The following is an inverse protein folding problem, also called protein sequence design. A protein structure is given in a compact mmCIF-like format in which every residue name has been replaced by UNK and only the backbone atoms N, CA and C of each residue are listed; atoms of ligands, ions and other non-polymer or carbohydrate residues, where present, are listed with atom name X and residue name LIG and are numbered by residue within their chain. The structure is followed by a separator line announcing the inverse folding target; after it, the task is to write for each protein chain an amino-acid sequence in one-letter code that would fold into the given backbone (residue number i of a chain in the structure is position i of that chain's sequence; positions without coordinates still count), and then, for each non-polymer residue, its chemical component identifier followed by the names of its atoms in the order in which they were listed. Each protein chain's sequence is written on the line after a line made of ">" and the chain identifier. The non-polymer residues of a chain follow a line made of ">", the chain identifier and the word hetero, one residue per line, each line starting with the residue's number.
data_IF_883569541895
#
_entry.id   IF_883569541895
#
_cell.length_a   1.000
_cell.length_b   1.000
_cell.length_c   1.000
_cell.angle_alpha   90.00
_cell.angle_beta   90.00
_cell.angle_gamma   90.00
#
_symmetry.space_group_name_H-M   'P 1'
#
loop_
_entity.id
_entity.type
_entity.pdbx_description
1 polymer ?
#
# COMPACT_ATOMS: atom_id res chain seq x y z
N UNK A 1 14.82 20.12 20.53
CA UNK A 1 14.16 20.50 19.49
C UNK A 1 14.68 19.66 18.30
N UNK A 2 14.26 18.44 17.75
CA UNK A 2 14.62 17.83 16.46
C UNK A 2 14.39 18.49 15.28
N UNK A 3 15.43 18.50 14.69
CA UNK A 3 15.61 19.48 13.61
C UNK A 3 15.21 18.70 12.26
N UNK A 4 13.80 18.47 11.56
CA UNK A 4 13.40 17.83 11.21
C UNK A 4 13.34 18.91 9.53
N UNK A 5 15.24 18.35 8.85
CA UNK A 5 15.12 18.88 7.63
C UNK A 5 14.71 17.92 6.59
N UNK A 6 13.94 18.31 5.72
CA UNK A 6 13.68 17.70 4.43
C UNK A 6 14.83 16.45 3.99
N UNK A 7 14.87 15.67 4.46
CA UNK A 7 14.92 14.84 3.69
C UNK A 7 14.70 14.34 2.26
N UNK A 8 15.17 15.25 1.28
CA UNK A 8 14.99 14.24 -0.07
C UNK A 8 15.21 12.84 0.14
N UNK A 9 14.40 11.75 -0.54
CA UNK A 9 14.53 10.58 -0.41
C UNK A 9 15.78 10.50 -1.30
N UNK A 10 17.60 9.75 -1.02
CA UNK A 10 18.60 9.54 -1.36
C UNK A 10 18.33 9.21 -2.90
N UNK A 11 19.06 9.33 -4.06
CA UNK A 11 18.44 8.47 -5.31
C UNK A 11 19.35 7.32 -4.82
N UNK A 12 17.91 6.03 -4.76
CA UNK A 12 18.10 4.75 -4.52
C UNK A 12 19.64 4.29 -5.38
N UNK A 13 19.93 3.36 -4.36
CA UNK A 13 21.40 2.57 -5.24
C UNK A 13 21.48 1.22 -5.74
N UNK A 14 20.31 0.76 -5.26
CA UNK A 14 20.24 -0.24 -6.00
C UNK A 14 20.05 -0.26 -7.49
N UNK A 15 20.93 -1.05 -8.44
CA UNK A 15 20.65 -1.21 -10.09
C UNK A 15 19.19 -1.05 -10.22
N UNK A 16 19.16 -0.39 -11.18
CA UNK A 16 17.87 0.23 -11.84
C UNK A 16 16.96 -1.11 -12.03
N UNK A 17 15.29 -1.08 -11.21
CA UNK A 17 14.57 -1.95 -10.83
C UNK A 17 14.92 -3.01 -11.18
N UNK A 18 15.58 -4.15 -11.72
CA UNK A 18 15.37 -5.40 -11.60
C UNK A 18 15.72 -6.49 -10.47
N UNK A 19 16.42 -5.65 -9.10
CA UNK A 19 16.44 -6.11 -8.11
C UNK A 19 15.05 -6.30 -7.46
N UNK A 20 14.71 -4.72 -7.14
CA UNK A 20 13.06 -4.44 -6.93
C UNK A 20 12.00 -5.87 -7.42
N UNK A 21 12.05 -5.62 -8.50
CA UNK A 21 11.54 -6.76 -9.09
C UNK A 21 11.47 -7.88 -8.84
N UNK A 22 12.54 -8.46 -8.84
CA UNK A 22 13.31 -9.97 -8.00
C UNK A 22 12.68 -10.09 -6.56
N UNK A 23 13.09 -9.10 -5.97
CA UNK A 23 12.52 -9.31 -4.77
C UNK A 23 10.92 -9.31 -4.56
N UNK A 24 10.51 -8.48 -5.36
CA UNK A 24 8.67 -8.72 -5.12
C UNK A 24 8.34 -10.00 -5.59
N UNK A 25 9.07 -10.11 -6.53
CA UNK A 25 8.41 -11.45 -7.16
C UNK A 25 8.76 -12.69 -6.40
N UNK A 26 9.89 -12.80 -5.37
CA UNK A 26 10.15 -13.72 -4.94
C UNK A 26 9.41 -13.90 -3.83
N UNK A 27 8.82 -13.03 -2.76
CA UNK A 27 7.97 -12.85 -2.11
C UNK A 27 6.44 -13.05 -2.50
N UNK A 28 5.80 -12.57 -3.39
CA UNK A 28 4.81 -13.06 -4.30
C UNK A 28 4.85 -14.67 -4.33
N UNK A 29 5.73 -14.99 -5.38
CA UNK A 29 5.65 -16.78 -5.18
C UNK A 29 5.82 -17.11 -3.41
N UNK A 30 6.39 -16.79 -2.70
CA UNK A 30 6.11 -17.52 -1.59
C UNK A 30 4.80 -17.08 -1.25
N UNK A 31 4.07 -16.22 -0.83
CA UNK A 31 2.44 -16.08 -0.87
C UNK A 31 1.71 -16.79 -1.71
N UNK A 32 1.99 -16.81 -2.59
CA UNK A 32 1.07 -17.48 -3.64
C UNK A 32 1.22 -19.36 -2.97
N UNK A 33 2.51 -19.97 -2.54
CA UNK A 33 2.61 -21.21 -2.26
C UNK A 33 2.20 -21.34 -1.16
N UNK A 34 1.74 -20.40 -0.30
CA UNK A 34 1.44 -20.45 0.76
C UNK A 34 -0.63 -20.04 1.12
N UNK A 35 -0.96 -20.07 -0.39
CA UNK A 35 -2.27 -20.04 -0.63
C UNK A 35 -2.87 -18.61 -0.34
N UNK A 36 -2.05 -17.50 0.20
CA UNK A 36 -2.13 -16.10 0.36
C UNK A 36 -2.52 -15.38 -1.10
N UNK A 37 -3.25 -15.56 -2.20
CA UNK A 37 -3.40 -14.92 -3.63
C UNK A 37 -3.51 -13.60 -3.24
N UNK A 38 -4.40 -12.92 -2.61
CA UNK A 38 -4.60 -11.45 -1.85
C UNK A 38 -3.71 -10.77 -1.97
N UNK A 39 -2.92 -10.74 -1.17
CA UNK A 39 -1.39 -10.67 -0.90
C UNK A 39 -0.16 -10.47 -1.62
N UNK A 40 -0.28 -11.94 -2.22
CA UNK A 40 0.62 -11.76 -3.72
C UNK A 40 0.30 -11.18 -4.62
N UNK A 41 -0.76 -11.06 -4.86
CA UNK A 41 -1.77 -9.81 -5.67
C UNK A 41 -0.97 -8.53 -5.15
N UNK A 42 -1.16 -7.77 -4.39
CA UNK A 42 -0.99 -6.69 -3.67
C UNK A 42 0.80 -6.40 -3.65
N UNK A 43 1.69 -7.30 -3.86
CA UNK A 43 2.69 -7.10 -4.02
C UNK A 43 3.46 -7.06 -5.37
N UNK A 44 2.78 -7.94 -6.56
CA UNK A 44 2.83 -7.68 -7.75
C UNK A 44 2.06 -6.14 -8.07
N UNK A 45 1.25 -5.37 -7.75
CA UNK A 45 1.10 -4.77 -7.81
C UNK A 45 1.51 -3.54 -7.58
N UNK A 46 2.23 -3.85 -6.97
CA UNK A 46 3.45 -2.22 -6.22
C UNK A 46 4.31 -2.26 -7.29
N UNK A 47 4.84 -2.95 -8.40
CA UNK A 47 5.57 -3.09 -9.46
C UNK A 47 5.08 -2.27 -10.71
N UNK A 48 3.86 -1.79 -10.31
CA UNK A 48 3.13 -1.14 -11.58
C UNK A 48 3.06 0.40 -11.23
N UNK A 49 3.86 1.02 -10.22
CA UNK A 49 4.23 2.45 -10.16
C UNK A 49 4.91 2.88 -11.02
N UNK A 50 4.43 4.21 -11.41
CA UNK A 50 4.89 5.13 -12.50
C UNK A 50 6.60 5.14 -12.17
N UNK A 51 7.29 4.89 -11.61
CA UNK A 51 8.55 5.02 -11.30
C UNK A 51 9.57 3.87 -10.20
N UNK A 52 10.88 3.89 -10.69
CA UNK A 52 11.63 2.98 -9.86
C UNK A 52 11.35 3.36 -8.28
N UNK A 53 11.65 4.76 -7.91
CA UNK A 53 11.41 5.29 -6.66
C UNK A 53 10.10 4.75 -6.02
N UNK A 54 9.30 5.36 -6.93
CA UNK A 54 7.87 4.74 -6.36
C UNK A 54 7.16 3.61 -6.25
N UNK A 55 7.83 2.40 -7.12
CA UNK A 55 7.71 1.19 -6.40
C UNK A 55 8.37 0.62 -5.81
N UNK A 56 9.55 0.92 -5.44
CA UNK A 56 10.46 0.64 -3.84
C UNK A 56 9.77 1.13 -2.77
N UNK A 57 8.88 2.44 -2.91
CA UNK A 57 8.40 3.29 -1.74
C UNK A 57 7.20 2.58 -1.25
N UNK A 58 6.57 1.68 -2.26
CA UNK A 58 5.40 1.14 -2.31
C UNK A 58 5.58 -0.24 -1.82
N UNK A 59 6.58 -0.99 -2.52
CA UNK A 59 6.69 -2.38 -1.89
C UNK A 59 7.81 -2.14 -0.62
N UNK A 60 8.14 -1.32 -0.21
CA UNK A 60 8.57 -1.12 1.58
C UNK A 60 7.34 -0.90 2.56
N UNK A 61 6.48 0.03 1.89
CA UNK A 61 5.20 -0.08 2.95
C UNK A 61 4.79 -1.37 2.75
N UNK A 62 4.42 -1.92 1.81
CA UNK A 62 3.44 -3.13 1.75
C UNK A 62 3.93 -4.15 2.65
N UNK A 63 5.43 -4.24 2.37
CA UNK A 63 6.31 -5.43 3.06
C UNK A 63 6.17 -4.84 4.64
N UNK A 64 6.19 -3.90 5.01
CA UNK A 64 6.20 -3.71 6.57
C UNK A 64 4.62 -3.89 6.83
N UNK A 65 3.47 -3.82 6.22
CA UNK A 65 2.58 -3.82 6.53
C UNK A 65 2.22 -5.93 6.74
N UNK A 66 2.92 -6.72 5.85
CA UNK A 66 2.73 -7.67 5.94
C UNK A 66 3.58 -8.22 6.77
N UNK A 67 4.80 -7.85 7.18
CA UNK A 67 5.51 -8.38 8.52
C UNK A 67 4.92 -8.80 9.82
N UNK A 68 4.26 -7.66 10.05
CA UNK A 68 3.41 -7.28 11.08
C UNK A 68 1.99 -8.51 11.23
N UNK A 69 1.81 -9.18 10.36
CA UNK A 69 0.62 -9.60 9.82
C UNK A 69 0.65 -11.40 10.61
N UNK A 70 -0.11 -11.63 11.57
CA UNK A 70 -0.27 -12.80 12.17
C UNK A 70 -0.34 -14.10 11.33
N UNK A 71 -1.30 -13.79 10.00
CA UNK A 71 -1.00 -15.02 9.35
C UNK A 71 0.05 -15.38 8.62
N UNK A 72 0.97 -14.43 8.44
CA UNK A 72 1.89 -14.70 7.74
C UNK A 72 3.47 -15.15 8.27
N UNK A 73 3.17 -15.12 9.38
CA UNK A 73 4.14 -15.61 10.61
C UNK A 73 3.99 -16.89 10.65
N UNK A 74 2.66 -17.39 10.56
CA UNK A 74 1.82 -18.81 10.56
C UNK A 74 2.16 -19.52 9.13
N UNK A 75 2.62 -18.86 7.77
CA UNK A 75 2.61 -19.24 6.77
C UNK A 75 3.96 -19.35 6.76
N UNK A 76 5.02 -18.90 7.37
CA UNK A 76 6.12 -19.29 7.14
C UNK A 76 7.15 -17.86 5.87
N UNK A 77 6.36 -17.23 5.71
CA UNK A 77 6.53 -15.49 4.58
C UNK A 77 7.45 -14.91 5.15
N UNK A 78 7.85 -15.00 6.68
CA UNK A 78 8.20 -14.02 7.17
C UNK A 78 9.31 -14.09 6.92
N UNK A 79 10.22 -14.79 6.43
CA UNK A 79 11.97 -14.92 6.33
C UNK A 79 11.90 -14.26 4.86
N UNK A 80 11.67 -14.48 4.26
CA UNK A 80 11.04 -13.92 3.04
C UNK A 80 11.06 -12.18 2.58
N UNK A 81 9.84 -11.86 3.56
CA UNK A 81 9.60 -10.76 3.87
C UNK A 81 10.93 -9.84 4.50
N UNK A 82 11.39 -10.30 5.56
CA UNK A 82 12.63 -9.64 6.37
C UNK A 82 13.43 -9.82 5.16
N UNK A 83 14.39 -10.38 4.49
CA UNK A 83 15.21 -10.55 3.69
C UNK A 83 14.82 -9.15 2.43
N UNK A 84 13.52 -9.47 2.14
CA UNK A 84 13.11 -7.73 1.09
C UNK A 84 13.53 -6.98 1.33
N UNK A 85 12.70 -6.66 2.68
CA UNK A 85 12.94 -5.57 3.33
C UNK A 85 14.50 -5.47 3.76
N UNK A 86 15.27 -5.75 3.87
CA UNK A 86 16.62 -5.81 4.82
C UNK A 86 17.48 -5.27 3.42
N UNK A 87 16.87 -5.32 2.08
CA UNK A 87 17.55 -5.14 0.67
C UNK A 87 17.47 -3.94 0.41
N UNK A 88 15.82 -3.74 0.49
CA UNK A 88 15.18 -2.25 0.20
C UNK A 88 16.16 -1.35 0.89
N UNK A 89 15.94 -1.39 2.62
CA UNK A 89 17.16 -0.90 3.23
C UNK A 89 18.41 -0.46 3.16
N UNK A 90 19.22 -0.75 2.20
CA UNK A 90 20.55 -1.16 1.97
C UNK A 90 20.18 -0.52 0.57
N UNK A 91 19.24 -0.13 -0.33
CA UNK A 91 19.36 0.32 -1.36
C UNK A 91 18.29 1.65 -1.02
N UNK A 92 17.48 2.48 -0.38
CA UNK A 92 17.16 3.86 0.28
C UNK A 92 17.49 4.21 1.68
N UNK A 93 18.55 3.47 2.34
CA UNK A 93 18.68 4.00 3.80
C UNK A 93 17.76 3.58 4.61
N UNK A 94 17.98 3.68 6.11
CA UNK A 94 16.68 3.36 7.29
C UNK A 94 15.41 3.77 6.31
N UNK A 95 14.23 2.80 6.53
CA UNK A 95 12.97 3.12 6.26
C UNK A 95 12.13 3.13 7.22
N UNK A 96 12.22 4.23 8.12
CA UNK A 96 10.95 4.75 8.85
C UNK A 96 9.92 5.33 7.70
N UNK A 97 9.07 5.03 7.86
CA UNK A 97 7.51 5.37 7.12
C UNK A 97 6.20 6.11 7.94
N UNK A 98 6.79 7.34 8.37
CA UNK A 98 5.35 8.12 9.66
C UNK A 98 4.26 7.61 9.11
N UNK A 99 3.71 7.62 7.92
CA UNK A 99 2.52 7.35 7.13
C UNK A 99 1.99 5.84 7.32
N UNK A 100 2.93 4.93 7.46
CA UNK A 100 2.57 3.45 7.70
C UNK A 100 1.49 3.00 8.20
N UNK A 101 1.15 3.36 9.95
CA UNK A 101 0.09 3.08 10.24
C UNK A 101 -1.21 3.67 9.83
N UNK A 102 -0.76 4.94 8.64
CA UNK A 102 -2.13 5.30 8.00
C UNK A 102 -2.32 4.53 6.25
N UNK A 103 -0.96 4.03 5.96
CA UNK A 103 -1.52 3.06 4.71
C UNK A 103 -2.03 1.71 5.45
N UNK A 104 -1.57 1.22 6.24
CA UNK A 104 -2.01 -0.59 6.95
C UNK A 104 -3.79 -0.17 7.64
N UNK A 105 -4.52 1.01 7.66
CA UNK A 105 -5.39 1.60 8.07
C UNK A 105 -6.29 1.53 6.73
N UNK A 106 -5.43 2.22 6.11
CA UNK A 106 -6.05 2.58 4.43
C UNK A 106 -6.11 1.13 3.45
N UNK A 107 -5.32 0.41 3.61
CA UNK A 107 -5.09 -0.55 2.70
C UNK A 107 -6.24 -1.90 3.38
N UNK A 108 -6.45 -2.27 4.46
CA UNK A 108 -7.35 -2.98 5.51
C UNK A 108 -8.67 -2.57 5.33
N UNK A 109 -8.94 -1.17 5.06
CA UNK A 109 -10.05 -0.89 4.66
C UNK A 109 -10.35 -1.20 3.32
N UNK A 110 -9.56 -0.98 2.27
CA UNK A 110 -9.57 -0.95 1.12
C UNK A 110 -9.97 -2.68 0.87
N UNK A 111 -9.10 -3.68 0.95
CA UNK A 111 -9.15 -5.54 0.87
C UNK A 111 -10.36 -5.66 1.63
N UNK A 112 -11.15 -5.13 2.83
CA UNK A 112 -12.15 -5.41 3.35
C UNK A 112 -13.43 -5.21 2.10
N UNK A 113 -13.40 -3.56 1.89
CA UNK A 113 -14.23 -3.39 1.03
C UNK A 113 -14.48 -4.49 -0.55
N UNK A 114 -13.17 -4.29 -1.20
CA UNK A 114 -12.56 -5.39 -2.51
C UNK A 114 -13.59 -6.45 -2.09
N UNK A 115 -13.45 -7.24 -0.88
CA UNK A 115 -13.46 -8.83 -0.33
C UNK A 115 -14.95 -9.04 -0.27
N UNK A 116 -15.44 -7.91 0.38
CA UNK A 116 -17.21 -8.30 1.14
C UNK A 116 -18.00 -7.35 0.26
N UNK A 117 -17.82 -6.78 -1.34
CA UNK A 117 -19.27 -6.10 -1.68
C UNK A 117 -19.29 -4.31 -1.99
N UNK A 118 -18.07 -3.99 -1.34
CA UNK A 118 -18.02 -2.49 -0.96
C UNK A 118 -17.25 -1.57 -1.63
N UNK A 119 -17.31 -2.10 -3.50
CA UNK A 119 -16.72 -1.86 -4.63
C UNK A 119 -16.92 -0.67 -5.02
N UNK A 120 -18.50 0.03 -4.68
CA UNK A 120 -19.03 1.42 -5.52
C UNK A 120 -17.48 2.54 -4.29
N UNK A 121 -18.08 2.33 -2.95
CA UNK A 121 -16.79 3.07 -2.14
C UNK A 121 -15.75 2.80 -2.03
N UNK A 122 -15.04 1.58 -2.54
CA UNK A 122 -13.82 1.94 -3.16
C UNK A 122 -13.29 2.60 -3.97
N UNK A 123 -14.06 2.52 -5.05
CA UNK A 123 -13.87 3.34 -6.28
C UNK A 123 -13.97 4.37 -5.92
N UNK A 124 -15.37 5.15 -4.78
CA UNK A 124 -14.96 6.81 -4.55
C UNK A 124 -14.08 6.78 -4.54
N UNK A 125 -13.30 6.23 -2.92
CA UNK A 125 -12.11 6.26 -2.16
C UNK A 125 -10.99 6.74 -3.52
N UNK A 126 -10.77 5.80 -4.16
CA UNK A 126 -9.80 5.65 -5.75
C UNK A 126 -9.98 7.44 -6.17
N UNK A 127 -11.34 7.67 -6.66
CA UNK A 127 -11.44 8.84 -7.43
C UNK A 127 -10.86 10.13 -7.48
N UNK A 128 -11.12 10.31 -5.56
CA UNK A 128 -11.13 11.06 -4.70
C UNK A 128 -9.62 11.23 -4.07
N UNK A 129 -9.10 10.28 -4.00
CA UNK A 129 -7.24 10.10 -4.25
C UNK A 129 -6.54 10.59 -5.49
N UNK A 130 -7.06 10.21 -6.15
CA UNK A 130 -5.99 10.38 -7.91
C UNK A 130 -6.51 11.56 -8.15
N UNK A 131 -7.79 12.71 -8.16
CA UNK A 131 -7.87 13.89 -8.22
C UNK A 131 -6.94 14.40 -9.12
N UNK A 132 -6.43 14.64 -10.38
CA UNK A 132 -5.61 15.32 -10.86
C UNK A 132 -5.80 17.30 -10.70
N UNK A 133 -6.96 17.53 -10.82
CA UNK A 133 -7.31 18.65 -10.64
C UNK A 133 -7.21 19.21 -9.22
N UNK A 134 -6.91 18.62 -8.22
CA UNK A 134 -7.09 18.57 -7.20
C UNK A 134 -5.43 18.37 -6.35
N UNK A 135 -5.03 19.44 -5.41
CA UNK A 135 -3.40 19.96 -4.65
C UNK A 135 -3.97 18.41 -3.19
N UNK A 136 -2.84 18.34 -2.53
CA UNK A 136 -2.81 16.77 -2.35
C UNK A 136 -3.84 17.24 -0.39
N UNK A 137 -3.86 18.07 -0.39
CA UNK A 137 -4.57 18.82 0.93
C UNK A 137 -6.16 18.66 0.50
N UNK A 138 -6.46 19.04 -0.46
CA UNK A 138 -7.63 18.93 -1.04
C UNK A 138 -8.40 17.79 -1.25
N UNK A 139 -7.89 16.75 -1.96
CA UNK A 139 -7.85 15.55 -2.05
C UNK A 139 -8.26 14.46 -0.72
N UNK A 140 -7.09 15.08 0.13
CA UNK A 140 -7.41 14.15 1.40
C UNK A 140 -8.17 14.92 2.48
N UNK A 141 -9.13 15.76 2.41
CA UNK A 141 -10.11 16.46 3.25
C UNK A 141 -11.18 16.02 2.60
N UNK A 142 -11.73 15.96 0.85
CA UNK A 142 -12.47 15.25 0.52
C UNK A 142 -12.92 13.46 0.85
N UNK A 143 -11.60 12.99 1.13
CA UNK A 143 -11.69 11.76 1.28
C UNK A 143 -11.83 11.58 2.81
N UNK A 144 -11.47 12.17 3.40
CA UNK A 144 -12.30 12.59 4.87
C UNK A 144 -13.20 12.88 4.98
N UNK A 145 -14.30 13.33 4.51
CA UNK A 145 -15.72 14.01 4.14
C UNK A 145 -16.16 12.29 3.32
N UNK A 146 -15.83 12.04 2.85
CA UNK A 146 -15.97 10.41 2.21
C UNK A 146 -16.29 9.81 3.19
N UNK A 147 -15.23 9.32 4.16
CA UNK A 147 -15.19 8.23 5.14
C UNK A 147 -16.12 9.03 6.02
N UNK A 148 -16.44 9.94 6.68
CA UNK A 148 -17.38 10.54 7.60
C UNK A 148 -18.97 10.22 7.11
N UNK A 149 -19.45 9.60 5.39
CA UNK A 149 -20.48 9.21 5.43
C UNK A 149 -20.50 8.09 5.19
N UNK A 150 -19.34 7.05 5.46
CA UNK A 150 -19.13 5.36 5.60
C UNK A 150 -19.74 5.08 7.18
N UNK A 151 -20.55 5.12 7.30
CA UNK A 151 -21.73 5.10 8.45
C UNK A 151 -22.30 3.44 8.40
N UNK A 152 -22.24 3.30 9.57
CA UNK A 152 -23.27 1.36 9.55
C UNK A 152 -24.77 1.69 8.85
N UNK A 153 -24.71 0.79 8.04
CA UNK A 153 -26.16 0.61 7.53
C UNK A 153 -26.36 1.74 6.51
N UNK A 154 -24.93 2.63 5.84
CA UNK A 154 -25.01 2.81 4.47
C UNK A 154 -25.31 2.10 3.28
N UNK A 155 -25.68 2.82 1.93
CA UNK A 155 -26.04 2.02 1.26
C UNK A 155 -24.59 1.50 0.71
N UNK A 156 -24.50 -0.57 0.39
CA UNK A 156 -23.84 -0.93 -0.40
C UNK A 156 -21.76 -0.68 0.64
N UNK A 157 -22.60 -0.60 1.77
CA UNK A 157 -21.14 -0.26 2.95
C UNK A 157 -21.18 -1.86 3.36
N UNK A 158 -20.61 -3.04 3.40
CA UNK A 158 -20.40 -4.37 4.14
C UNK A 158 -20.03 -4.14 5.57
N UNK A 159 -20.70 -4.83 6.29
CA UNK A 159 -20.76 -5.09 8.02
C UNK A 159 -19.38 -5.25 8.16
N UNK A 160 -18.81 -4.72 9.39
CA UNK A 160 -17.74 -4.47 9.69
C UNK A 160 -16.91 -3.40 9.32
N UNK A 161 -17.20 -2.62 8.82
CA UNK A 161 -16.05 -1.65 7.86
C UNK A 161 -16.02 -0.64 8.97
N UNK A 162 -17.03 -0.26 9.90
CA UNK A 162 -17.17 0.75 10.90
C UNK A 162 -15.55 0.77 11.61
N UNK A 163 -15.02 -0.13 12.09
CA UNK A 163 -14.01 -0.16 12.94
C UNK A 163 -13.14 0.52 12.09
N UNK A 164 -12.66 -0.31 10.83
CA UNK A 164 -11.74 0.12 9.75
C UNK A 164 -12.07 1.38 9.58
N UNK A 165 -13.23 2.02 9.11
CA UNK A 165 -13.31 3.32 8.84
C UNK A 165 -12.76 4.62 9.97
N UNK A 166 -13.13 4.00 11.15
CA UNK A 166 -12.47 4.64 12.52
C UNK A 166 -10.92 4.85 12.34
N UNK A 167 -10.30 3.73 12.13
CA UNK A 167 -9.12 3.54 11.80
C UNK A 167 -8.18 4.20 11.33
N UNK A 168 -8.64 4.81 9.79
CA UNK A 168 -8.39 5.84 8.88
C UNK A 168 -8.32 6.95 9.66
N UNK A 169 -9.74 7.14 9.50
CA UNK A 169 -10.35 8.58 10.02
C UNK A 169 -8.75 9.02 11.49
N UNK A 170 -9.14 8.08 12.65
CA UNK A 170 -8.11 8.19 13.88
C UNK A 170 -7.01 8.68 13.30
N UNK A 171 -6.32 8.26 12.28
CA UNK A 171 -5.03 8.39 12.08
C UNK A 171 -4.65 9.85 10.67
N UNK A 172 -5.55 10.09 9.99
CA UNK A 172 -5.77 10.84 8.61
C UNK A 172 -5.09 12.60 9.29
N UNK A 173 -5.35 12.87 10.86
CA UNK A 173 -5.31 13.82 10.96
C UNK A 173 -3.86 14.16 12.03
N UNK A 174 -3.15 13.56 12.05
CA UNK A 174 -1.88 13.27 12.59
C UNK A 174 -0.48 13.92 11.88
N UNK A 175 -0.87 14.07 10.62
CA UNK A 175 0.04 14.36 9.33
C UNK A 175 -0.11 15.72 9.27
N UNK A 176 1.40 16.41 8.90
CA UNK A 176 1.49 17.50 8.96
C UNK A 176 1.89 17.97 7.25
N UNK A 177 2.92 16.82 6.44
CA UNK A 177 2.93 16.57 4.98
C UNK A 177 1.54 15.86 4.12
N UNK A 178 1.11 16.73 4.27
CA UNK A 178 -0.31 16.47 3.08
C UNK A 178 -0.04 15.85 1.69
N UNK A 179 1.38 16.23 1.66
CA UNK A 179 1.90 15.54 -0.27
C UNK A 179 1.96 13.73 0.06
N UNK A 180 3.07 13.93 0.90
CA UNK A 180 3.35 12.37 1.32
C UNK A 180 2.03 11.50 1.72
N UNK A 181 1.31 12.34 2.63
CA UNK A 181 -0.21 11.47 3.27
C UNK A 181 -1.14 11.59 1.66
N UNK A 182 -1.00 12.15 1.19
CA UNK A 182 -1.63 11.84 0.02
C UNK A 182 -1.79 11.05 -1.06
N UNK A 183 -0.23 10.40 -1.44
CA UNK A 183 0.59 9.67 -2.12
C UNK A 183 0.95 7.86 -1.51
N UNK A 184 0.55 8.09 0.08
CA UNK A 184 0.67 6.67 0.59
C UNK A 184 -1.15 6.52 0.76
N UNK A 185 -1.88 7.14 0.79
CA UNK A 185 -3.65 6.85 0.41
C UNK A 185 -3.57 6.54 -0.62
N UNK A 186 -3.04 6.96 -1.76
CA UNK A 186 -3.18 6.96 -2.76
C UNK A 186 -2.47 4.99 -3.10
N UNK A 187 -1.86 5.17 -3.13
CA UNK A 187 -0.69 3.83 -2.72
C UNK A 187 -1.57 2.52 -2.21
N UNK A 188 -2.42 3.04 -0.88
CA UNK A 188 -3.23 1.86 -0.39
C UNK A 188 -4.50 1.41 -0.65
N UNK A 189 -4.78 2.56 -1.79
CA UNK A 189 -6.58 2.89 -2.29
C UNK A 189 -6.25 2.03 -3.67
N UNK A 190 -5.24 2.59 -4.65
CA UNK A 190 -5.15 1.90 -5.75
C UNK A 190 -3.87 0.37 -5.56
N UNK A 191 -4.06 -0.50 -5.60
CA UNK A 191 -3.06 -1.11 -6.14
C UNK A 191 -3.24 -1.32 -7.54
N UNK A 192 -2.34 -1.21 -7.97
CA UNK A 192 -2.16 -1.00 -9.96
C UNK A 192 -2.85 -2.56 -9.99
N UNK A 193 -3.71 -2.62 -11.18
CA UNK A 193 -4.29 -3.95 -11.63
C UNK A 193 -3.07 -4.10 -12.25
N UNK A 194 -2.83 -5.57 -11.87
CA UNK A 194 -2.07 -7.00 -12.39
C UNK A 194 -1.78 -6.41 -13.58
N UNK A 195 -0.64 -6.04 -14.02
CA UNK A 195 -0.39 -6.50 -15.67
C UNK A 195 -0.13 -7.90 -15.43
N UNK A 196 -0.71 -8.07 -16.32
CA UNK A 196 -0.93 -9.89 -17.10
C UNK A 196 0.29 -9.96 -17.70
N UNK A 197 1.39 -10.55 -16.52
CA UNK A 197 2.40 -10.96 -16.50
C UNK A 197 2.13 -12.17 -17.40
N UNK A 198 1.91 -12.20 -18.59
CA UNK A 198 1.33 -13.16 -19.52
C UNK A 198 2.48 -14.15 -19.32
N UNK A 199 1.44 -15.46 -19.33
CA UNK A 199 2.18 -16.54 -19.48
C UNK A 199 3.26 -17.03 -20.85
N UNK A 200 3.70 -16.38 -20.97
CA UNK A 200 4.76 -16.62 -22.49
C UNK A 200 6.08 -16.59 -22.07
N UNK A 201 6.71 -17.83 -20.55
CA UNK A 201 7.82 -18.43 -20.54
C UNK A 201 7.35 -19.98 -19.88
N UNK A 202 6.28 -20.59 -20.87
CA UNK A 202 6.64 -21.95 -20.83
C UNK A 202 7.58 -22.23 -22.13
N UNK A 203 8.68 -23.03 -21.92
CA UNK A 203 9.43 -23.01 -22.69
C UNK A 203 9.05 -24.65 -23.06
N UNK A 204 8.23 -25.38 -24.50
CA UNK A 204 8.03 -26.38 -25.08
C UNK A 204 9.54 -27.01 -25.65
#
# INVERSE_FOLDING_TARGET
>A
MANWRRTRPAPSRLEEGREVYTLALDVAKALDRAGLDLWAAGIRACLDAPSSLARQQHLTVELVRLRDTGDLRRAGCAEDIESALSRLELGLGSIDVPQQPLYTATRNLADHLELNGGRRWLARLRTVITDPDRGAAARVERLDALTERMVPGADGLPEGSASLVRAVRGRLNRHLDMDAVALHLAFALTPPAPSRIRDDQQPR
#
